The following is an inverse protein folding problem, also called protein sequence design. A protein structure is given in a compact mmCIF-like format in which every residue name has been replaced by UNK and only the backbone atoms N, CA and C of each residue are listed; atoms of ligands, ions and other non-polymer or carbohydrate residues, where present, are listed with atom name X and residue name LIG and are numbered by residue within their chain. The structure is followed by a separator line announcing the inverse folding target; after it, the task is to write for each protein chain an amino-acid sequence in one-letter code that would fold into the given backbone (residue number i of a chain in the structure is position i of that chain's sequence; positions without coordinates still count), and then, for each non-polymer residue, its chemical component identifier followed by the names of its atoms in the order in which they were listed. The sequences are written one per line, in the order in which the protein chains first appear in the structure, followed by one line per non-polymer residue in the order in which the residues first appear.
data_IF_673864856224
#
_entry.id   IF_673864856224
#
_cell.length_a   1.000
_cell.length_b   1.000
_cell.length_c   1.000
_cell.angle_alpha   90.00
_cell.angle_beta   90.00
_cell.angle_gamma   90.00
#
_symmetry.space_group_name_H-M   'P 1'
#
loop_
_entity.id
_entity.type
_entity.pdbx_description
1 polymer ?
#
# COMPACT_ATOMS: atom_id res chain seq x y z
N UNK A 1 21.81 1.12 -13.44
CA UNK A 1 20.98 1.48 -12.20
C UNK A 1 20.32 0.37 -11.46
N UNK A 2 20.51 -0.29 -10.31
CA UNK A 2 19.75 -1.42 -9.79
C UNK A 2 18.27 -1.29 -8.96
N UNK A 3 18.61 0.15 -8.54
CA UNK A 3 17.65 0.56 -7.51
C UNK A 3 17.07 2.21 -8.07
N UNK A 4 16.04 2.71 -8.17
CA UNK A 4 15.46 4.10 -8.30
C UNK A 4 14.43 3.81 -7.83
N UNK A 5 14.91 6.00 -7.12
CA UNK A 5 13.39 6.27 -6.61
C UNK A 5 13.37 7.75 -7.07
N UNK A 6 12.12 7.40 -7.53
CA UNK A 6 11.15 8.91 -8.12
C UNK A 6 10.82 9.90 -7.15
N UNK A 7 10.96 10.87 -7.08
CA UNK A 7 10.61 11.90 -6.41
C UNK A 7 9.43 12.52 -6.79
N UNK A 8 8.72 12.59 -5.94
CA UNK A 8 7.14 13.66 -6.61
C UNK A 8 7.03 14.79 -6.09
N UNK A 9 6.73 15.62 -6.70
CA UNK A 9 6.72 16.93 -6.41
C UNK A 9 5.42 17.76 -5.59
N UNK A 10 4.28 16.79 -6.13
CA UNK A 10 2.95 16.67 -5.91
C UNK A 10 2.89 15.88 -4.48
N UNK A 11 3.42 15.05 -3.82
CA UNK A 11 3.59 14.98 -2.74
C UNK A 11 4.27 15.57 -1.41
N UNK A 12 5.36 16.20 -2.14
CA UNK A 12 5.79 16.85 -1.24
C UNK A 12 4.80 18.05 -0.85
N UNK A 13 4.30 18.96 -2.40
CA UNK A 13 2.97 19.91 -1.64
C UNK A 13 2.21 19.31 -0.62
N UNK A 14 1.66 18.42 -0.72
CA UNK A 14 0.77 17.91 -0.05
C UNK A 14 1.37 17.11 1.75
N UNK A 15 2.46 17.17 1.80
CA UNK A 15 2.70 17.30 3.00
C UNK A 15 3.72 15.94 3.60
N UNK A 16 2.91 14.50 2.14
CA UNK A 16 3.71 13.37 2.04
C UNK A 16 5.34 13.20 2.69
N UNK A 17 5.63 13.04 3.47
CA UNK A 17 6.89 12.54 3.58
C UNK A 17 7.46 11.02 3.57
N UNK A 18 8.36 10.30 3.56
CA UNK A 18 9.20 10.96 2.13
C UNK A 18 8.36 11.24 1.08
N UNK A 19 8.67 11.98 0.15
CA UNK A 19 7.81 12.46 -0.84
C UNK A 19 8.11 11.41 -2.42
N UNK A 20 8.47 9.95 -1.95
CA UNK A 20 8.27 9.02 -3.11
C UNK A 20 7.41 8.56 -3.77
N UNK A 21 7.50 8.66 -5.07
CA UNK A 21 6.67 8.05 -6.01
C UNK A 21 6.52 6.91 -5.67
N UNK A 22 5.39 5.66 -5.35
CA UNK A 22 5.10 4.63 -4.98
C UNK A 22 4.94 3.40 -6.45
N UNK A 23 4.38 4.11 -7.91
CA UNK A 23 4.50 3.51 -8.90
C UNK A 23 5.29 3.72 -9.50
N UNK A 24 6.47 4.42 -9.67
CA UNK A 24 7.62 4.92 -10.43
C UNK A 24 8.52 4.06 -9.69
N UNK A 25 8.80 4.28 -8.93
CA UNK A 25 10.37 3.53 -8.47
C UNK A 25 10.49 2.44 -8.78
N UNK A 26 11.62 1.97 -8.88
CA UNK A 26 11.94 0.14 -8.42
C UNK A 26 13.37 0.10 -7.70
N UNK A 27 13.36 -1.54 -7.37
CA UNK A 27 14.16 -2.31 -6.83
C UNK A 27 14.13 -2.99 -7.60
N UNK A 28 15.69 -3.78 -8.48
CA UNK A 28 15.94 -5.27 -8.70
C UNK A 28 16.19 -5.73 -7.78
N UNK A 29 16.42 -6.10 -6.64
CA UNK A 29 16.97 -6.54 -5.24
C UNK A 29 15.53 -7.83 -4.91
N UNK A 30 14.76 -7.21 -4.95
CA UNK A 30 13.43 -7.72 -4.91
C UNK A 30 12.32 -7.90 -6.02
N UNK A 31 11.87 -9.12 -6.27
CA UNK A 31 11.25 -8.95 -7.68
C UNK A 31 9.86 -8.33 -7.42
N UNK A 32 9.84 -8.37 -5.55
CA UNK A 32 8.48 -7.33 -5.54
C UNK A 32 8.71 -6.14 -5.28
N UNK A 33 8.18 -5.12 -5.41
CA UNK A 33 8.40 -3.83 -5.36
C UNK A 33 8.40 -2.89 -3.89
N UNK A 34 8.67 -1.83 -3.30
CA UNK A 34 8.27 -0.66 -2.53
C UNK A 34 8.42 -0.87 -1.16
N UNK A 35 7.67 -2.29 -0.62
CA UNK A 35 7.57 -1.82 0.86
C UNK A 35 8.62 -2.60 1.56
N UNK A 36 9.67 -2.79 0.92
CA UNK A 36 11.09 -3.44 1.08
C UNK A 36 11.83 -2.08 1.52
N UNK A 37 11.71 -0.69 0.76
CA UNK A 37 12.89 0.61 0.45
C UNK A 37 12.32 1.29 1.46
N UNK A 38 10.93 1.51 1.72
CA UNK A 38 10.74 2.60 3.12
C UNK A 38 11.34 1.57 4.31
N UNK A 39 11.22 0.13 4.64
CA UNK A 39 12.22 -0.33 5.76
C UNK A 39 13.42 0.13 5.53
N UNK A 40 14.34 0.00 4.22
CA UNK A 40 15.53 0.58 4.48
C UNK A 40 15.94 2.22 4.83
N UNK A 41 15.04 2.85 4.27
CA UNK A 41 14.97 4.28 5.12
C UNK A 41 14.51 4.49 6.46
N UNK A 42 13.76 3.52 6.96
CA UNK A 42 12.89 3.42 8.46
C UNK A 42 14.59 2.57 9.37
N UNK A 43 15.31 2.07 8.61
CA UNK A 43 16.24 0.89 9.48
C UNK A 43 17.80 1.37 9.27
N UNK A 44 18.18 2.15 8.11
CA UNK A 44 20.00 1.75 7.61
C UNK A 44 20.22 2.81 6.63
N UNK A 45 20.40 3.93 7.83
CA UNK A 45 21.27 5.10 7.29
C UNK A 45 22.82 4.95 8.74
N UNK A 46 23.02 4.32 8.86
CA UNK A 46 24.23 4.04 9.62
C UNK A 46 25.24 2.96 9.46
N UNK A 47 25.31 2.04 9.14
CA UNK A 47 25.45 0.73 8.55
C UNK A 47 26.68 -0.12 7.38
N UNK A 48 26.24 0.29 6.28
CA UNK A 48 26.85 -0.40 4.92
C UNK A 48 27.56 0.61 4.12
N UNK A 49 28.84 0.59 3.84
CA UNK A 49 29.60 0.89 2.69
C UNK A 49 29.49 0.47 1.31
N UNK A 50 29.62 1.31 0.67
CA UNK A 50 29.03 1.05 -0.66
C UNK A 50 29.77 0.17 -1.43
N UNK A 51 30.82 -1.21 -1.14
CA UNK A 51 30.65 -2.17 -1.41
C UNK A 51 30.58 -3.69 -1.29
N UNK A 52 29.81 -3.34 -0.75
CA UNK A 52 29.12 -4.82 -0.62
C UNK A 52 27.60 -5.01 -1.11
N UNK A 53 27.38 -4.20 -1.86
CA UNK A 53 25.99 -4.01 -2.37
C UNK A 53 25.84 -5.34 -3.73
N UNK A 54 27.31 -5.52 -3.87
CA UNK A 54 26.78 -6.85 -5.21
C UNK A 54 26.34 -8.46 -4.96
N UNK A 55 26.97 -8.59 -3.43
CA UNK A 55 26.81 -9.66 -2.41
C UNK A 55 25.39 -10.11 -2.14
N UNK A 56 24.80 -9.16 -1.46
CA UNK A 56 23.48 -9.08 -0.76
C UNK A 56 22.06 -9.15 -1.97
N UNK A 57 22.38 -9.43 -2.91
CA UNK A 57 21.36 -9.63 -3.95
C UNK A 57 20.02 -10.23 -4.01
N UNK A 58 20.83 -11.62 -3.97
CA UNK A 58 20.14 -12.97 -3.94
C UNK A 58 19.87 -13.31 -1.89
N UNK A 59 20.65 -12.36 -0.83
CA UNK A 59 20.55 -12.82 0.28
C UNK A 59 18.88 -12.22 1.03
N UNK A 60 18.57 -11.30 0.58
CA UNK A 60 17.44 -10.15 1.25
C UNK A 60 16.45 -11.20 1.28
N UNK A 61 15.86 -12.30 0.20
CA UNK A 61 14.73 -12.93 0.26
C UNK A 61 14.77 -13.75 1.18
N UNK A 62 16.12 -14.54 0.72
CA UNK A 62 16.36 -15.74 2.20
C UNK A 62 16.51 -14.95 3.75
N UNK A 63 16.55 -13.76 4.07
CA UNK A 63 17.18 -12.85 4.94
C UNK A 63 15.32 -12.73 5.11
N UNK A 64 13.93 -11.99 4.57
CA UNK A 64 13.31 -11.71 4.96
C UNK A 64 12.62 -13.36 5.06
N UNK A 65 12.66 -13.95 4.58
CA UNK A 65 12.37 -15.62 4.47
C UNK A 65 12.39 -16.57 6.34
N UNK A 66 13.55 -15.71 6.70
CA UNK A 66 14.16 -16.43 8.14
C UNK A 66 13.60 -15.25 8.73
N UNK A 67 12.69 -14.48 8.64
CA UNK A 67 12.28 -13.55 10.16
C UNK A 67 10.84 -13.85 9.69
N UNK A 68 9.90 -13.57 8.93
CA UNK A 68 8.71 -13.66 8.77
C UNK A 68 8.49 -14.00 6.70
N UNK A 69 7.91 -15.84 6.42
CA UNK A 69 7.89 -16.17 5.25
C UNK A 69 6.87 -15.35 4.69
N UNK A 70 5.29 -14.95 5.21
CA UNK A 70 4.37 -14.36 4.64
C UNK A 70 4.97 -12.67 4.47
N UNK A 71 5.62 -12.16 4.58
CA UNK A 71 6.15 -10.81 4.59
C UNK A 71 6.03 -10.45 2.74
N UNK A 72 6.58 -11.61 2.11
CA UNK A 72 6.42 -11.29 0.84
C UNK A 72 5.08 -11.21 0.36
N UNK A 73 4.23 -12.12 0.66
CA UNK A 73 2.69 -12.46 0.31
C UNK A 73 1.91 -11.05 0.64
N UNK A 74 2.38 -10.68 1.72
CA UNK A 74 1.82 -9.69 2.35
C UNK A 74 1.97 -8.02 1.27
N UNK A 75 3.28 -8.19 1.13
CA UNK A 75 3.84 -6.73 0.04
C UNK A 75 3.31 -7.02 -0.93
N UNK A 76 2.97 -8.32 -1.48
CA UNK A 76 2.85 -8.17 -2.92
C UNK A 76 1.00 -7.57 -2.96
N UNK A 77 0.14 -7.81 -1.96
CA UNK A 77 -1.05 -7.66 -1.70
C UNK A 77 -1.75 -6.08 -1.74
N UNK A 78 -0.57 -5.40 -0.59
CA UNK A 78 -0.57 -4.01 -0.55
C UNK A 78 -0.14 -3.50 -1.80
N UNK A 79 0.87 -3.97 -2.87
CA UNK A 79 1.07 -2.81 -3.91
C UNK A 79 0.05 -3.21 -4.85
N UNK A 80 -0.78 -4.42 -5.29
CA UNK A 80 -1.61 -4.93 -6.10
C UNK A 80 -2.96 -3.57 -5.52
N UNK A 81 -3.12 -3.78 -3.81
CA UNK A 81 -4.18 -2.48 -3.86
C UNK A 81 -3.51 -1.38 -3.92
N UNK A 82 -2.72 -0.66 -4.17
CA UNK A 82 -2.08 0.81 -4.39
C UNK A 82 -1.90 0.72 -6.05
N UNK A 83 -1.62 -0.07 -6.70
CA UNK A 83 -2.17 -0.20 -8.00
C UNK A 83 -3.62 0.20 -8.77
N UNK A 84 -4.45 -0.70 -8.06
CA UNK A 84 -5.94 -0.89 -8.06
C UNK A 84 -6.33 0.49 -7.84
N UNK A 85 -6.13 1.21 -6.95
CA UNK A 85 -6.19 2.85 -6.53
C UNK A 85 -5.75 3.62 -7.38
N UNK A 86 -4.75 3.33 -7.98
CA UNK A 86 -4.71 4.20 -9.38
C UNK A 86 -5.39 4.06 -10.51
N UNK A 87 -5.49 2.73 -11.02
CA UNK A 87 -6.46 2.58 -12.14
C UNK A 87 -7.82 3.17 -11.72
N UNK A 88 -8.24 3.03 -10.54
CA UNK A 88 -9.61 3.54 -10.14
C UNK A 88 -10.17 4.96 -10.12
N UNK A 89 -8.68 5.77 -9.45
CA UNK A 89 -8.63 6.70 -9.76
C UNK A 89 -8.61 7.70 -11.07
N UNK A 90 -8.06 7.01 -12.20
CA UNK A 90 -7.71 7.61 -13.57
C UNK A 90 -9.08 7.14 -13.99
N UNK A 91 -9.51 6.26 -13.64
CA UNK A 91 -11.37 6.00 -14.14
C UNK A 91 -12.37 6.92 -13.85
N UNK A 92 -12.25 7.48 -12.70
CA UNK A 92 -12.66 8.54 -11.96
C UNK A 92 -12.74 9.79 -12.44
N UNK A 93 -11.11 10.19 -12.86
CA UNK A 93 -10.87 11.33 -13.71
C UNK A 93 -10.77 11.49 -15.01
N UNK A 94 -10.90 10.19 -15.67
CA UNK A 94 -11.70 10.09 -17.02
C UNK A 94 -13.41 10.46 -16.91
N UNK A 95 -13.65 9.52 -16.38
CA UNK A 95 -15.76 9.86 -15.91
C UNK A 95 -16.15 11.35 -16.16
N UNK A 96 -15.63 11.75 -15.16
CA UNK A 96 -15.85 12.98 -14.82
C UNK A 96 -14.82 14.39 -15.23
N UNK A 97 -14.19 14.20 -16.41
CA UNK A 97 -13.67 15.05 -17.31
C UNK A 97 -14.10 16.24 -17.12
N UNK A 98 -14.97 16.25 -17.20
CA UNK A 98 -15.95 17.57 -17.61
C UNK A 98 -16.20 18.81 -16.70
N UNK A 99 -15.74 18.15 -15.20
CA UNK A 99 -16.61 18.58 -13.84
C UNK A 99 -15.24 18.78 -13.04
N UNK A 100 -14.56 20.43 -12.77
CA UNK A 100 -13.77 20.83 -11.92
C UNK A 100 -13.03 20.42 -10.79
N UNK A 101 -12.07 19.83 -11.04
CA UNK A 101 -11.25 18.91 -10.30
C UNK A 101 -11.25 18.96 -9.04
N UNK A 102 -11.43 19.66 -8.43
CA UNK A 102 -11.69 20.27 -6.75
C UNK A 102 -12.70 19.42 -5.92
N UNK A 103 -14.01 18.79 -6.56
CA UNK A 103 -14.63 18.07 -6.01
C UNK A 103 -15.18 16.93 -6.14
N UNK A 104 -14.33 16.40 -6.57
CA UNK A 104 -14.17 14.70 -7.42
C UNK A 104 -14.28 13.69 -6.25
N UNK A 105 -13.69 14.12 -4.84
CA UNK A 105 -13.43 13.26 -3.67
C UNK A 105 -14.91 12.84 -2.87
N UNK A 106 -15.80 13.78 -3.73
CA UNK A 106 -16.67 13.53 -2.41
C UNK A 106 -18.09 13.29 -2.91
N UNK A 107 -18.05 12.99 -4.54
CA UNK A 107 -19.00 12.82 -5.61
C UNK A 107 -19.17 11.64 -6.20
N UNK A 108 -18.18 11.22 -6.62
CA UNK A 108 -17.95 9.78 -6.50
C UNK A 108 -17.58 8.67 -5.55
N UNK A 109 -17.98 8.69 -4.42
CA UNK A 109 -18.02 7.41 -3.87
C UNK A 109 -19.23 6.66 -3.72
N UNK A 110 -20.73 7.72 -3.87
CA UNK A 110 -21.43 6.63 -3.85
C UNK A 110 -22.15 5.86 -4.83
N UNK A 111 -21.24 5.64 -6.59
CA UNK A 111 -21.51 5.31 -7.53
C UNK A 111 -20.67 4.31 -7.74
N UNK A 112 -20.08 4.09 -6.95
CA UNK A 112 -18.91 3.11 -6.59
C UNK A 112 -19.41 1.84 -6.04
N UNK A 113 -18.68 0.96 -6.51
CA UNK A 113 -19.28 -0.84 -5.62
C UNK A 113 -18.86 -0.76 -4.53
N UNK A 114 -19.18 -1.63 -3.43
CA UNK A 114 -18.42 -1.53 -2.25
C UNK A 114 -17.28 -2.22 -2.03
N UNK A 115 -16.58 -3.23 -2.56
CA UNK A 115 -15.69 -3.20 -2.81
C UNK A 115 -14.60 -2.77 -3.36
N UNK A 116 -14.95 -1.64 -4.30
CA UNK A 116 -13.90 -0.87 -4.69
C UNK A 116 -13.78 0.24 -4.06
N UNK A 117 -14.93 1.02 -3.25
CA UNK A 117 -14.28 1.70 -1.46
C UNK A 117 -13.68 0.68 -0.42
N UNK A 118 -13.69 -0.55 -0.68
CA UNK A 118 -12.88 -0.78 0.96
C UNK A 118 -11.14 -0.76 -0.24
N UNK A 119 -11.16 -0.93 -1.17
CA UNK A 119 -9.53 -0.60 -1.78
C UNK A 119 -9.46 0.54 -1.30
N UNK A 120 -10.04 1.67 -2.08
CA UNK A 120 -9.96 2.85 -1.87
C UNK A 120 -9.40 3.42 -0.22
N UNK A 121 -10.04 2.94 0.54
CA UNK A 121 -9.88 3.27 2.17
C UNK A 121 -8.79 2.34 2.60
N UNK A 122 -8.43 1.32 1.97
CA UNK A 122 -7.44 0.48 2.72
C UNK A 122 -6.21 1.20 1.77
N UNK A 123 -6.42 1.44 0.46
CA UNK A 123 -5.11 2.68 -0.10
C UNK A 123 -4.92 3.77 0.40
N UNK A 124 -5.92 4.69 1.64
CA UNK A 124 -5.41 5.62 2.06
C UNK A 124 -4.86 5.17 3.32
N UNK A 125 -5.42 3.99 3.87
CA UNK A 125 -4.61 3.56 4.89
C UNK A 125 -3.28 3.37 5.04
N UNK A 126 -2.81 2.94 3.85
CA UNK A 126 -1.24 2.40 3.42
C UNK A 126 -0.49 3.85 3.10
N UNK A 127 -1.50 4.47 2.11
CA UNK A 127 -0.68 6.01 1.96
C UNK A 127 -0.15 6.67 3.40
N UNK A 128 -1.44 7.27 4.29
CA UNK A 128 -1.58 8.02 5.64
C UNK A 128 -0.61 7.12 6.61
N UNK A 129 -0.96 6.18 7.17
CA UNK A 129 -0.50 5.44 8.42
C UNK A 129 0.82 4.36 7.97
N UNK A 130 1.41 3.85 6.85
CA UNK A 130 2.45 3.62 6.48
C UNK A 130 3.27 3.75 5.77
N UNK A 131 3.06 4.74 4.64
CA UNK A 131 3.80 5.11 3.87
C UNK A 131 4.37 6.22 4.33
N UNK A 132 3.64 7.51 4.81
CA UNK A 132 4.38 8.49 5.24
C UNK A 132 4.75 8.03 6.76
N UNK A 133 5.98 9.09 6.89
CA UNK A 133 6.37 9.01 8.05
C UNK A 133 6.85 10.76 8.34
N UNK A 134 7.20 10.76 9.72
CA UNK A 134 7.44 12.38 10.21
C UNK A 134 8.85 12.19 11.02
N UNK A 135 9.81 12.48 10.03
CA UNK A 135 11.43 12.61 10.21
C UNK A 135 11.86 13.35 11.88
N UNK A 136 10.96 14.33 12.12
CA UNK A 136 11.04 15.36 13.28
C UNK A 136 10.52 14.59 14.70
N UNK A 137 9.57 13.35 14.32
CA UNK A 137 9.35 13.24 15.54
C UNK A 137 9.71 11.86 16.07
N UNK A 138 10.16 11.96 17.51
CA UNK A 138 10.69 10.95 17.79
C UNK A 138 10.67 9.12 17.57
N UNK A 139 9.31 8.75 18.15
CA UNK A 139 8.83 7.80 17.94
C UNK A 139 8.17 7.40 16.13
N UNK A 140 8.20 8.08 15.13
CA UNK A 140 8.21 7.44 14.14
C UNK A 140 9.33 7.80 13.11
N UNK A 141 10.53 8.51 13.78
CA UNK A 141 12.02 8.86 12.71
C UNK A 141 12.32 7.62 13.06
N UNK A 142 12.08 6.43 13.03
CA UNK A 142 12.81 5.20 13.13
C UNK A 142 11.80 4.29 13.36
N UNK A 143 11.61 3.06 12.34
CA UNK A 143 10.74 2.05 12.56
C UNK A 143 11.61 0.81 12.31
N UNK A 144 11.48 0.01 13.81
CA UNK A 144 11.99 -1.79 13.26
C UNK A 144 11.26 -2.09 12.55
N UNK A 145 12.09 -3.16 12.35
CA UNK A 145 11.39 -4.01 11.14
C UNK A 145 9.77 -4.63 11.35
N UNK A 146 9.81 -5.88 12.67
CA UNK A 146 8.58 -6.31 13.24
C UNK A 146 7.66 -5.12 13.21
N UNK A 147 7.74 -4.03 13.33
CA UNK A 147 7.02 -3.09 14.28
C UNK A 147 6.18 -2.72 12.72
N UNK A 148 7.10 -2.55 10.87
CA UNK A 148 6.22 -2.43 9.62
C UNK A 148 6.19 -3.53 9.57
N UNK A 149 6.01 -4.59 9.80
CA UNK A 149 5.42 -6.29 9.29
C UNK A 149 4.09 -6.45 10.06
N UNK A 150 4.46 -6.08 11.21
CA UNK A 150 3.17 -6.26 11.96
C UNK A 150 1.73 -4.82 11.94
N UNK A 151 2.33 -3.44 11.52
CA UNK A 151 1.48 -2.59 10.99
C UNK A 151 0.68 -3.04 9.66
N UNK A 152 1.65 -3.46 8.56
CA UNK A 152 1.12 -3.57 7.19
C UNK A 152 -0.14 -5.36 7.35
N UNK A 153 0.42 -6.12 8.18
CA UNK A 153 -0.77 -7.29 8.45
C UNK A 153 -1.58 -6.78 8.66
N UNK A 154 -2.04 -5.86 9.47
CA UNK A 154 -3.10 -5.27 10.28
C UNK A 154 -4.21 -4.88 9.26
N UNK A 155 -3.79 -3.89 8.15
CA UNK A 155 -3.64 -3.01 7.31
C UNK A 155 -4.51 -4.29 6.15
N UNK A 156 -3.47 -5.39 6.03
CA UNK A 156 -4.03 -6.59 4.63
C UNK A 156 -5.10 -7.17 5.45
N UNK A 157 -5.30 -7.06 7.25
CA UNK A 157 -5.84 -8.12 7.51
C UNK A 157 -7.26 -8.00 7.45
N UNK A 158 -7.70 -6.31 7.97
CA UNK A 158 -8.46 -5.21 7.49
C UNK A 158 -8.95 -5.44 6.30
N UNK A 159 -8.42 -5.24 5.09
CA UNK A 159 -8.96 -5.78 3.80
C UNK A 159 -9.29 -7.05 3.82
N UNK A 160 -9.15 -7.91 4.23
CA UNK A 160 -9.61 -9.27 3.56
C UNK A 160 -10.58 -9.58 4.98
N UNK A 161 -11.31 -8.91 5.77
CA UNK A 161 -11.67 -9.20 7.06
C UNK A 161 -13.37 -8.27 6.41
N UNK A 162 -13.06 -6.86 5.91
CA UNK A 162 -13.72 -6.42 4.94
C UNK A 162 -14.23 -6.89 3.83
N UNK A 163 -13.42 -7.29 2.79
CA UNK A 163 -14.12 -8.10 1.86
C UNK A 163 -14.96 -9.17 2.50
N UNK A 164 -14.32 -10.67 3.24
CA UNK A 164 -15.04 -11.31 3.63
C UNK A 164 -16.55 -11.10 3.96
N UNK A 165 -16.75 -10.04 4.94
CA UNK A 165 -17.99 -9.40 4.93
C UNK A 165 -19.19 -9.13 4.56
N UNK A 166 -18.46 -8.49 2.89
CA UNK A 166 -19.13 -7.98 1.77
C UNK A 166 -19.70 -9.50 1.26
N UNK A 167 -19.22 -10.45 1.07
CA UNK A 167 -19.76 -11.82 0.77
C UNK A 167 -20.29 -12.34 1.54
N UNK A 168 -20.52 -12.59 2.65
CA UNK A 168 -21.44 -12.82 3.78
C UNK A 168 -22.37 -12.09 3.98
N UNK A 169 -22.29 -11.09 3.87
CA UNK A 169 -23.83 -10.10 3.65
C UNK A 169 -24.57 -10.35 2.53
N UNK A 170 -23.76 -11.10 1.06
CA UNK A 170 -24.16 -10.99 0.04
C UNK A 170 -25.22 -12.28 -0.44
N UNK A 171 -24.04 -13.28 0.65
CA UNK A 171 -24.87 -14.93 0.85
C UNK A 171 -26.05 -14.91 1.97
N UNK A 172 -25.70 -14.28 2.85
CA UNK A 172 -27.15 -14.08 3.90
C UNK A 172 -28.68 -12.86 2.74
N UNK A 173 -28.38 -12.08 2.30
CA UNK A 173 -29.24 -11.66 1.62
C UNK A 173 -29.92 -12.53 0.30
N UNK A 174 -29.33 -13.31 -0.16
CA UNK A 174 -29.86 -14.35 -1.34
C UNK A 174 -30.69 -15.58 -0.25
N UNK A 175 -29.62 -16.39 0.60
CA UNK A 175 -30.77 -16.84 1.62
C UNK A 175 -32.36 -16.23 2.08
N UNK A 176 -32.44 -15.38 2.56
CA UNK A 176 -33.14 -14.45 2.83
C UNK A 176 -34.15 -14.64 1.90
N UNK A 177 -33.96 -14.61 0.81
CA UNK A 177 -34.65 -14.43 -0.68
C UNK A 177 -35.04 -15.90 -1.09
N UNK A 178 -34.23 -16.72 -0.83
CA UNK A 178 -34.90 -18.29 -0.58
C UNK A 178 -35.99 -18.51 0.14
N UNK A 179 -35.74 -18.26 1.31
CA UNK A 179 -36.77 -18.42 2.56
C UNK A 179 -37.93 -17.78 2.06
N UNK A 180 -38.03 -16.51 1.22
CA UNK A 180 -39.35 -15.67 1.20
C UNK A 180 -40.04 -16.19 0.00
N UNK A 181 -39.21 -17.03 -1.14
CA UNK A 181 -40.18 -17.31 -2.45
C UNK A 181 -40.78 -19.01 -2.04
N UNK A 182 -39.98 -19.49 -1.06
CA UNK A 182 -40.68 -21.15 -1.00
C UNK A 182 -41.84 -20.60 -0.03
#
# INVERSE_FOLDING_TARGET
MQVFWGLDKKLAQRKHFPSVNWLISYSKYSKVCYCTIMLCFKTVFHLISIALLFCLLQALESFYEKFDPDFIDIRTKAREVLQREDDLNEIVQVIFSSFSYHHMILVGKDALAETDKIILETAKLLREDYLAQNAFTPYDKFCPFYKSVWMMRNIIHFNNLANQKLYDDLTTGFRNLEDEVR
#
